data_IF_749196064928
#
_entry.id   IF_749196064928
#
_cell.length_a   1.000
_cell.length_b   1.000
_cell.length_c   1.000
_cell.angle_alpha   90.00
_cell.angle_beta   90.00
_cell.angle_gamma   90.00
#
_symmetry.space_group_name_H-M   'P 1'
#
loop_
_entity.id
_entity.type
_entity.pdbx_description
1 polymer ?
#
# COMPACT_ATOMS: atom_id res chain seq x y z
N UNK A 1 -0.36 13.41 -67.26
CA UNK A 1 -2.05 13.86 -66.90
C UNK A 1 -2.14 12.31 -66.05
N UNK A 2 -2.66 12.78 -64.65
CA UNK A 2 -3.19 12.03 -63.38
C UNK A 2 -2.84 10.92 -63.18
N UNK A 3 -2.01 10.51 -61.41
CA UNK A 3 -3.12 10.82 -60.84
C UNK A 3 -2.02 10.36 -58.83
N UNK A 4 -2.38 11.68 -58.58
CA UNK A 4 -1.84 11.10 -56.53
C UNK A 4 -3.07 9.99 -56.47
N UNK A 5 -2.51 9.44 -55.83
CA UNK A 5 -3.54 8.42 -54.77
C UNK A 5 -2.78 8.62 -53.37
N UNK A 6 -3.17 9.55 -52.61
CA UNK A 6 -3.30 9.11 -51.21
C UNK A 6 -3.66 7.82 -50.98
N UNK A 7 -3.13 7.21 -49.95
CA UNK A 7 -3.85 6.45 -49.14
C UNK A 7 -3.18 6.78 -47.64
N UNK A 8 -3.58 7.71 -46.60
CA UNK A 8 -3.28 7.80 -45.02
C UNK A 8 -4.25 6.35 -44.46
N UNK A 9 -3.76 5.59 -43.53
CA UNK A 9 -3.84 5.85 -42.01
C UNK A 9 -5.54 4.91 -42.09
N UNK A 10 -5.12 3.48 -41.54
CA UNK A 10 -5.64 3.76 -40.20
C UNK A 10 -4.73 2.49 -39.20
N UNK A 11 -3.12 2.75 -38.59
CA UNK A 11 -3.36 3.08 -37.16
C UNK A 11 -4.70 2.63 -36.39
N UNK A 12 -4.68 1.41 -36.22
CA UNK A 12 -6.01 0.68 -35.20
C UNK A 12 -5.36 0.01 -34.26
N UNK A 13 -4.66 0.23 -33.72
CA UNK A 13 -4.40 -0.11 -32.14
C UNK A 13 -4.35 1.04 -31.01
N UNK A 14 -5.45 1.89 -31.06
CA UNK A 14 -5.66 1.84 -29.93
C UNK A 14 -6.22 1.22 -29.54
N UNK A 15 -6.24 0.66 -28.77
CA UNK A 15 -6.95 -0.59 -27.72
C UNK A 15 -7.46 -0.18 -27.32
N UNK A 16 -8.55 0.44 -27.00
CA UNK A 16 -9.76 1.37 -25.93
C UNK A 16 -9.42 1.04 -24.65
N UNK A 17 -8.67 1.08 -24.01
CA UNK A 17 -7.88 0.98 -22.54
C UNK A 17 -9.72 1.21 -21.34
N UNK A 18 -11.02 0.71 -21.83
CA UNK A 18 -12.03 1.11 -21.46
C UNK A 18 -12.00 1.59 -19.98
N UNK A 19 -11.81 2.53 -19.55
CA UNK A 19 -11.82 2.77 -17.90
C UNK A 19 -12.43 1.80 -17.26
N UNK A 20 -11.53 1.20 -16.31
CA UNK A 20 -12.77 0.25 -15.82
C UNK A 20 -13.29 0.67 -14.67
N UNK A 21 -14.57 0.59 -14.55
CA UNK A 21 -15.75 1.22 -14.19
C UNK A 21 -16.00 0.44 -12.91
N UNK A 22 -14.95 0.05 -11.71
CA UNK A 22 -14.89 -0.35 -10.54
C UNK A 22 -13.26 -0.71 -9.65
N UNK A 23 -12.36 0.23 -10.55
CA UNK A 23 -11.25 0.43 -9.97
C UNK A 23 -11.29 1.27 -8.35
N UNK A 24 -11.16 0.67 -7.15
CA UNK A 24 -10.99 1.83 -6.35
C UNK A 24 -10.11 2.62 -6.44
N UNK A 25 -10.12 4.22 -6.26
CA UNK A 25 -9.38 5.57 -6.62
C UNK A 25 -8.79 5.53 -5.49
N UNK A 26 -7.44 5.56 -5.86
CA UNK A 26 -6.22 6.04 -5.07
C UNK A 26 -6.16 7.53 -4.83
N UNK A 27 -5.78 7.93 -3.52
CA UNK A 27 -5.49 9.55 -3.35
C UNK A 27 -4.23 9.43 -2.84
N UNK A 28 -3.00 10.17 -2.78
CA UNK A 28 -1.70 10.69 -1.97
C UNK A 28 -2.22 11.95 -1.36
N UNK A 29 -2.31 12.19 -0.23
CA UNK A 29 -2.21 13.01 0.76
C UNK A 29 -1.58 13.32 1.67
N UNK A 30 -0.45 14.58 1.68
CA UNK A 30 0.24 15.00 2.98
C UNK A 30 1.15 13.43 3.45
N UNK A 31 2.41 12.93 2.29
CA UNK A 31 2.92 11.70 2.07
C UNK A 31 2.14 10.68 2.11
N UNK A 32 0.51 10.29 2.28
CA UNK A 32 0.02 9.24 2.77
C UNK A 32 -0.85 8.69 1.47
N UNK A 33 -1.08 7.43 1.54
CA UNK A 33 -1.99 6.94 0.22
C UNK A 33 -3.69 6.33 1.10
N UNK A 34 -4.19 6.73 0.67
CA UNK A 34 -5.61 6.45 0.62
C UNK A 34 -6.45 6.02 -0.31
N UNK A 35 -7.42 5.02 0.37
CA UNK A 35 -8.85 4.80 -0.41
C UNK A 35 -9.51 5.89 -0.60
N UNK A 36 -9.63 7.09 -1.58
CA UNK A 36 -10.65 7.76 -2.25
C UNK A 36 -12.08 7.85 -1.53
N UNK A 37 -12.08 7.89 -0.18
CA UNK A 37 -13.62 8.19 0.35
C UNK A 37 -13.52 9.75 0.93
N UNK A 38 -14.56 10.53 1.22
CA UNK A 38 -14.66 11.52 1.04
C UNK A 38 -14.30 11.59 3.01
N UNK A 39 -14.40 10.47 3.79
CA UNK A 39 -14.07 10.47 5.10
C UNK A 39 -12.69 10.07 4.98
N UNK A 40 -11.54 9.72 4.41
CA UNK A 40 -10.35 8.91 4.61
C UNK A 40 -10.50 7.54 5.70
N UNK A 41 -11.70 7.16 5.80
CA UNK A 41 -12.28 5.91 6.33
C UNK A 41 -12.75 5.19 5.46
N UNK A 42 -12.74 4.63 4.86
CA UNK A 42 -13.43 3.24 3.81
C UNK A 42 -14.05 2.54 5.04
N UNK A 43 -15.45 2.39 4.44
CA UNK A 43 -16.18 1.09 5.00
C UNK A 43 -15.75 -0.29 4.76
N UNK A 44 -15.39 -1.07 5.47
CA UNK A 44 -14.70 -2.27 5.26
C UNK A 44 -16.11 -3.14 4.84
N UNK A 45 -16.82 -3.01 5.17
CA UNK A 45 -18.30 -3.65 4.65
C UNK A 45 -18.94 -3.29 2.97
N UNK A 46 -18.24 -2.22 2.17
CA UNK A 46 -18.30 -1.63 1.04
C UNK A 46 -17.55 -1.85 0.48
N UNK A 47 -16.62 -2.55 0.94
CA UNK A 47 -14.82 -3.08 0.43
C UNK A 47 -15.40 -3.99 -0.20
N UNK A 48 -16.14 -5.34 0.92
CA UNK A 48 -15.99 -6.22 0.94
C UNK A 48 -15.83 -7.22 -0.73
N UNK A 49 -16.81 -6.84 -1.32
CA UNK A 49 -17.36 -7.31 -2.50
C UNK A 49 -15.64 -7.07 -3.33
N UNK A 50 -15.54 -5.69 -3.23
CA UNK A 50 -13.91 -5.93 -4.07
C UNK A 50 -13.12 -6.59 -3.70
N UNK A 51 -12.84 -6.68 -2.31
CA UNK A 51 -11.97 -7.89 -1.86
C UNK A 51 -11.69 -8.99 -1.86
N UNK A 52 -13.27 -9.34 -2.15
CA UNK A 52 -13.55 -10.93 -2.84
C UNK A 52 -13.50 -11.27 -3.84
N UNK A 53 -13.17 -10.22 -4.90
CA UNK A 53 -12.59 -10.29 -6.26
C UNK A 53 -11.34 -9.94 -6.36
N UNK A 54 -10.65 -9.54 -5.56
CA UNK A 54 -9.35 -9.57 -5.45
C UNK A 54 -8.82 -10.61 -4.77
N UNK A 55 -9.14 -11.45 -3.94
CA UNK A 55 -8.57 -12.68 -3.64
C UNK A 55 -8.87 -13.76 -4.50
N UNK A 56 -10.12 -14.15 -5.20
CA UNK A 56 -10.21 -14.80 -6.26
C UNK A 56 -9.59 -14.76 -7.06
N UNK A 57 -9.27 -13.15 -8.01
CA UNK A 57 -7.87 -12.77 -8.68
C UNK A 57 -6.87 -13.60 -8.68
N UNK A 58 -6.20 -13.20 -7.13
CA UNK A 58 -4.99 -13.79 -6.95
C UNK A 58 -5.00 -15.26 -6.34
N UNK A 59 -6.05 -16.19 -6.34
CA UNK A 59 -6.37 -17.68 -6.39
C UNK A 59 -5.66 -18.41 -7.65
N UNK A 60 -6.33 -17.60 -9.25
CA UNK A 60 -6.27 -17.79 -10.36
C UNK A 60 -4.86 -17.37 -10.76
N UNK A 61 -4.51 -16.14 -10.64
CA UNK A 61 -3.02 -15.54 -10.51
C UNK A 61 -2.23 -14.68 -10.02
N UNK A 62 -1.49 -15.39 -9.03
CA UNK A 62 -0.88 -15.03 -8.20
C UNK A 62 0.00 -14.23 -7.87
N UNK A 63 0.50 -13.70 -9.35
CA UNK A 63 1.32 -12.87 -9.64
C UNK A 63 0.30 -11.59 -10.08
N UNK A 64 -0.24 -11.61 -10.31
CA UNK A 64 -1.33 -10.22 -10.16
C UNK A 64 -0.91 -8.87 -9.59
N UNK A 65 -0.09 -8.23 -10.21
CA UNK A 65 0.68 -7.17 -9.14
C UNK A 65 -0.40 -5.59 -8.49
N UNK A 66 -1.09 -5.86 -9.82
CA UNK A 66 -2.71 -4.64 -9.55
C UNK A 66 -3.71 -5.24 -7.81
N UNK A 67 -3.54 -6.65 -8.21
CA UNK A 67 -4.31 -6.97 -7.12
C UNK A 67 -3.45 -7.09 -5.85
N UNK A 68 -2.36 -8.10 -6.02
CA UNK A 68 -1.64 -7.97 -4.79
C UNK A 68 -1.65 -6.28 -4.14
N UNK A 69 -1.22 -5.23 -4.89
CA UNK A 69 -1.08 -3.87 -4.48
C UNK A 69 -2.65 -3.27 -3.68
N UNK A 70 -3.53 -3.59 -4.59
CA UNK A 70 -5.01 -3.20 -4.07
C UNK A 70 -5.38 -3.86 -2.59
N UNK A 71 -4.87 -5.61 -2.82
CA UNK A 71 -5.57 -5.96 -1.56
C UNK A 71 -4.58 -5.89 -0.09
N UNK A 72 -3.17 -5.37 -0.41
CA UNK A 72 -2.15 -4.67 0.33
C UNK A 72 -2.77 -3.05 0.53
N UNK A 73 -3.68 -2.30 0.13
CA UNK A 73 -3.70 -1.16 0.58
C UNK A 73 -4.97 -1.21 1.56
N UNK A 74 -6.11 -2.70 0.61
CA UNK A 74 -7.42 -2.44 1.76
C UNK A 74 -6.59 -2.50 3.18
N UNK A 75 -5.97 -4.16 3.16
CA UNK A 75 -5.04 -4.34 4.65
C UNK A 75 -4.79 -3.15 5.57
N UNK A 76 -4.00 -1.84 5.00
CA UNK A 76 -3.08 -0.87 5.19
C UNK A 76 -4.58 -0.41 6.20
N UNK A 77 -5.85 0.30 5.07
CA UNK A 77 -6.90 0.93 5.69
C UNK A 77 -7.43 0.55 6.77
N UNK A 78 -7.79 -0.59 6.72
CA UNK A 78 -8.58 -0.93 7.82
C UNK A 78 -7.76 -1.57 9.03
N UNK A 79 -6.61 -1.82 9.13
CA UNK A 79 -5.40 -2.16 10.10
C UNK A 79 -4.61 -1.43 10.53
N UNK A 80 -4.89 0.36 9.86
CA UNK A 80 -3.86 1.40 10.82
C UNK A 80 -4.45 1.39 12.54
N UNK A 81 -2.92 2.24 12.59
CA UNK A 81 -3.34 1.76 14.64
C UNK A 81 -4.56 2.70 15.22
N UNK A 82 -5.17 3.22 14.27
CA UNK A 82 -6.32 4.34 14.63
C UNK A 82 -7.19 4.34 14.73
N UNK A 83 -7.25 2.81 13.68
CA UNK A 83 -8.89 2.18 13.47
C UNK A 83 -8.74 1.07 14.27
N UNK A 84 -7.69 0.36 14.51
CA UNK A 84 -7.53 -0.67 15.67
C UNK A 84 -6.55 -0.42 16.19
N UNK A 85 -6.50 0.31 17.46
CA UNK A 85 -5.30 1.29 18.63
C UNK A 85 -5.08 -0.49 19.33
N UNK A 86 -5.92 -1.72 19.77
CA UNK A 86 -5.64 -2.68 20.28
C UNK A 86 -4.62 -3.61 20.30
N UNK A 87 -3.12 -3.72 20.98
CA UNK A 87 -1.75 -4.08 20.76
C UNK A 87 -2.33 -5.56 21.14
N UNK A 88 -3.21 -5.77 22.19
CA UNK A 88 -3.61 -7.30 22.71
C UNK A 88 -3.68 -8.15 22.37
N UNK A 89 -4.45 -7.79 20.64
CA UNK A 89 -4.07 -9.46 19.47
C UNK A 89 -3.49 -8.89 18.30
N UNK A 90 -2.79 -9.96 18.17
CA UNK A 90 -2.09 -10.01 16.87
C UNK A 90 -2.60 -10.01 15.20
N UNK A 91 -4.32 -9.50 15.72
CA UNK A 91 -4.94 -9.55 14.22
C UNK A 91 -4.95 -8.56 13.69
N UNK A 92 -4.52 -7.46 13.99
CA UNK A 92 -4.49 -5.86 12.76
C UNK A 92 -2.63 -6.47 12.45
N UNK A 93 -2.11 -7.01 13.44
CA UNK A 93 -0.34 -6.93 12.18
C UNK A 93 0.29 -7.74 12.17
N UNK A 94 -0.71 -9.12 12.18
CA UNK A 94 -0.86 -9.81 11.09
C UNK A 94 -1.27 -9.69 9.63
N UNK A 95 -2.36 -8.75 9.73
CA UNK A 95 -2.60 -8.55 8.51
C UNK A 95 -1.83 -7.27 7.91
N UNK A 96 -1.85 -6.70 8.72
CA UNK A 96 -0.52 -5.74 7.97
C UNK A 96 1.35 -6.29 7.77
N UNK A 97 1.22 -7.53 8.40
CA UNK A 97 3.02 -8.25 7.59
C UNK A 97 1.61 -9.15 6.52
N UNK A 98 0.56 -9.39 6.14
CA UNK A 98 0.53 -9.91 4.84
C UNK A 98 0.48 -8.80 4.39
N UNK A 99 -0.30 -7.59 3.97
CA UNK A 99 0.34 -6.23 3.52
C UNK A 99 1.47 -6.51 3.37
N UNK A 100 2.31 -6.35 3.78
CA UNK A 100 3.74 -6.00 3.50
C UNK A 100 4.21 -6.97 2.49
N UNK A 101 3.74 -8.21 3.26
CA UNK A 101 4.59 -9.35 1.83
C UNK A 101 3.89 -9.27 0.71
N UNK A 102 2.38 -8.54 0.02
CA UNK A 102 1.79 -8.44 -0.72
C UNK A 102 2.27 -7.40 -1.92
N UNK A 103 2.65 -6.78 -1.00
CA UNK A 103 3.69 -5.28 -1.33
C UNK A 103 5.10 -5.23 -1.66
N UNK A 104 5.70 -6.43 -1.30
CA UNK A 104 6.95 -6.32 -1.51
C UNK A 104 6.60 -7.46 -2.30
N UNK A 105 5.88 -8.67 -2.90
CA UNK A 105 5.60 -9.15 -4.40
C UNK A 105 5.17 -8.66 -5.32
N UNK A 106 4.82 -7.55 -5.43
CA UNK A 106 4.74 -6.56 -6.02
C UNK A 106 5.81 -5.53 -6.84
N UNK A 107 6.88 -5.41 -5.98
CA UNK A 107 7.82 -4.70 -6.21
C UNK A 107 9.16 -5.37 -6.78
N UNK A 108 8.41 -6.99 -6.47
CA UNK A 108 9.68 -8.09 -7.03
C UNK A 108 9.47 -8.33 -7.92
N UNK A 109 8.36 -8.17 -8.48
CA UNK A 109 7.67 -8.62 -9.64
C UNK A 109 7.92 -7.16 -11.03
N UNK A 110 8.38 -6.37 -10.28
CA UNK A 110 8.85 -4.69 -10.89
C UNK A 110 7.58 -4.15 -11.11
N UNK A 111 6.16 -3.90 -10.40
CA UNK A 111 5.34 -3.04 -10.45
C UNK A 111 5.82 -1.16 -10.04
N UNK A 112 6.46 -0.66 -11.51
CA UNK A 112 6.65 0.58 -11.50
C UNK A 112 5.74 2.01 -11.09
N UNK A 113 4.74 1.49 -9.95
CA UNK A 113 3.66 2.28 -9.69
C UNK A 113 4.70 3.22 -8.02
N UNK A 114 4.42 4.44 -8.27
CA UNK A 114 4.77 5.06 -7.19
C UNK A 114 3.60 5.05 -5.64
N UNK A 115 2.95 5.31 -5.89
CA UNK A 115 1.29 4.73 -4.86
C UNK A 115 2.14 3.50 -4.31
N UNK A 116 2.79 1.97 -4.85
CA UNK A 116 3.14 1.12 -4.31
C UNK A 116 4.89 1.69 -3.58
N UNK A 117 5.20 2.61 -3.64
CA UNK A 117 6.52 2.86 -3.05
C UNK A 117 5.83 3.17 -1.70
N UNK A 118 4.64 4.39 -1.45
CA UNK A 118 4.31 5.11 -1.43
C UNK A 118 3.56 4.35 0.32
N UNK A 119 2.89 2.97 -0.43
CA UNK A 119 2.21 1.76 0.25
C UNK A 119 3.23 1.37 1.53
N UNK A 120 4.41 0.79 1.00
CA UNK A 120 5.22 0.22 1.46
C UNK A 120 5.62 1.12 2.80
N UNK A 121 6.49 2.10 2.78
CA UNK A 121 6.22 3.14 3.92
C UNK A 121 5.23 3.85 4.86
N UNK A 122 4.13 3.48 4.19
CA UNK A 122 3.23 3.71 5.47
C UNK A 122 3.06 2.34 6.05
N UNK A 123 2.95 1.44 5.31
CA UNK A 123 3.01 -0.12 5.90
C UNK A 123 3.74 -0.28 6.82
N UNK A 124 5.43 0.05 6.63
CA UNK A 124 6.07 -0.41 7.37
C UNK A 124 6.01 0.84 8.51
N UNK A 125 5.81 2.03 8.48
CA UNK A 125 5.38 2.72 9.66
C UNK A 125 4.21 2.11 11.09
N UNK A 126 3.18 2.10 10.31
CA UNK A 126 2.00 1.46 11.11
C UNK A 126 2.49 -0.17 11.71
N UNK A 127 3.54 -1.11 11.20
CA UNK A 127 4.27 -1.99 12.06
C UNK A 127 5.06 -1.64 12.58
N UNK A 128 5.37 -0.55 12.81
CA UNK A 128 6.34 0.17 13.70
C UNK A 128 5.75 0.45 15.09
N UNK A 129 4.81 1.52 14.59
CA UNK A 129 3.46 1.39 15.79
C UNK A 129 2.67 0.30 16.27
N UNK A 130 2.58 -1.09 15.60
CA UNK A 130 2.33 -2.07 16.23
C UNK A 130 3.56 -2.44 17.41
N UNK A 131 4.60 -2.39 17.00
CA UNK A 131 5.54 -2.88 18.40
C UNK A 131 6.15 -2.06 18.81
N UNK A 132 5.62 -0.38 18.94
CA UNK A 132 6.04 -0.11 19.79
C UNK A 132 6.21 -0.49 21.52
N UNK A 133 7.12 0.17 22.17
CA UNK A 133 7.45 0.00 23.37
C UNK A 133 6.15 0.63 24.42
N UNK A 134 5.02 0.42 24.28
CA UNK A 134 3.90 0.91 24.83
C UNK A 134 3.22 -0.74 25.44
N UNK A 135 2.19 -1.06 26.45
CA UNK A 135 1.53 -1.56 27.40
C UNK A 135 2.72 -2.71 27.65
N UNK A 136 3.70 -2.27 28.04
CA UNK A 136 4.50 -3.30 28.28
C UNK A 136 4.50 -4.65 29.53
N UNK A 137 3.87 -4.20 30.40
CA UNK A 137 3.36 -4.88 31.70
C UNK A 137 2.27 -6.04 31.11
N UNK A 138 1.71 -5.90 29.90
CA UNK A 138 1.46 -7.16 29.31
C UNK A 138 2.01 -8.27 28.78
N UNK A 139 3.54 -8.19 28.44
CA UNK A 139 4.12 -9.18 27.99
C UNK A 139 5.17 -9.45 28.70
N UNK A 140 5.36 -10.91 28.91
CA UNK A 140 6.98 -11.44 28.62
C UNK A 140 8.41 -10.36 28.54
N UNK A 141 9.52 -10.94 29.27
CA UNK A 141 10.62 -10.23 28.86
C UNK A 141 11.47 -10.46 27.77
N UNK A 142 11.23 -12.15 27.34
CA UNK A 142 11.21 -12.48 25.72
C UNK A 142 10.24 -11.79 24.90
N UNK A 143 8.96 -11.25 25.18
CA UNK A 143 8.18 -10.95 24.10
C UNK A 143 8.41 -9.35 23.72
N UNK A 144 8.63 -8.81 25.10
CA UNK A 144 9.46 -7.41 25.22
C UNK A 144 10.40 -7.34 24.04
N UNK A 145 11.70 -8.17 24.21
CA UNK A 145 13.07 -8.31 23.52
C UNK A 145 12.55 -8.23 22.08
N UNK A 146 11.89 -9.88 21.53
CA UNK A 146 11.49 -9.89 20.17
C UNK A 146 10.61 -8.17 20.09
N UNK A 147 9.52 -8.01 20.52
CA UNK A 147 8.84 -6.50 20.00
C UNK A 147 10.26 -5.44 19.90
N UNK A 148 11.06 -5.38 20.32
CA UNK A 148 11.79 -4.53 20.10
C UNK A 148 12.72 -4.44 19.03
N UNK A 149 13.14 -5.87 18.87
CA UNK A 149 13.56 -6.40 17.39
C UNK A 149 13.20 -5.95 16.19
N UNK A 150 11.65 -5.87 16.53
CA UNK A 150 10.35 -5.75 15.11
C UNK A 150 10.99 -4.35 15.14
N UNK A 151 10.18 -3.79 16.49
CA UNK A 151 10.15 -2.21 16.24
C UNK A 151 10.90 -1.75 15.34
N UNK A 152 12.82 -1.78 15.94
CA UNK A 152 13.70 -1.17 15.36
C UNK A 152 13.93 -2.11 13.48
N UNK A 153 13.72 -2.80 13.22
CA UNK A 153 13.28 -3.59 12.02
C UNK A 153 12.73 -2.73 11.00
N UNK A 154 11.42 -2.24 11.31
CA UNK A 154 10.15 -1.59 10.83
C UNK A 154 10.72 0.05 10.81
N UNK A 155 11.45 0.34 12.15
CA UNK A 155 11.53 1.73 12.16
C UNK A 155 12.45 2.42 11.24
N UNK A 156 13.77 1.22 10.82
CA UNK A 156 14.59 1.69 9.98
C UNK A 156 14.02 1.66 8.26
N UNK A 157 13.16 0.22 8.35
CA UNK A 157 13.06 0.50 6.87
C UNK A 157 11.44 1.61 6.37
N UNK A 158 10.78 1.85 7.26
CA UNK A 158 9.75 2.35 6.89
C UNK A 158 10.87 4.28 6.49
N UNK A 159 11.52 4.41 7.50
CA UNK A 159 12.20 5.60 7.01
C UNK A 159 13.54 5.75 6.12
N UNK A 160 13.69 4.39 5.67
CA UNK A 160 14.26 4.50 4.33
C UNK A 160 13.62 4.31 3.35
N UNK A 161 12.10 3.84 3.46
CA UNK A 161 11.49 4.30 2.00
C UNK A 161 11.00 6.06 2.20
N UNK A 162 10.75 6.34 3.20
CA UNK A 162 10.51 7.75 3.28
C UNK A 162 11.87 8.36 2.57
N UNK A 163 12.79 8.32 3.39
CA UNK A 163 13.76 8.91 2.18
C UNK A 163 14.06 8.75 0.76
N UNK A 164 13.40 7.39 0.31
CA UNK A 164 13.69 7.44 -0.73
C UNK A 164 12.71 8.17 -1.68
N UNK A 165 11.57 8.58 -1.10
CA UNK A 165 10.46 9.37 -1.57
C UNK A 165 10.58 10.52 -1.51
N UNK A 166 11.31 11.21 -0.40
CA UNK A 166 11.55 12.50 -0.65
C UNK A 166 12.89 12.71 -1.54
N UNK A 167 13.60 11.82 -1.85
CA UNK A 167 14.43 11.88 -3.30
C UNK A 167 14.08 12.04 -4.98
N UNK A 168 12.40 11.35 -4.83
CA UNK A 168 11.98 11.11 -6.35
C UNK A 168 10.94 12.55 -6.38
N UNK A 169 10.24 12.34 -5.09
CA UNK A 169 9.01 12.99 -5.42
C UNK A 169 9.33 14.77 -4.54
N UNK A 170 10.55 15.33 -4.86
CA UNK A 170 11.04 16.25 -4.16
C UNK A 170 10.06 17.91 -3.48
N UNK A 171 8.81 17.60 -4.29
CA UNK A 171 8.09 18.91 -4.19
C UNK A 171 7.03 18.70 -2.66
N UNK A 172 7.21 17.26 -2.88
CA UNK A 172 6.51 17.15 -1.39
C UNK A 172 7.74 16.30 -0.02
N UNK A 173 8.68 16.59 -0.72
CA UNK A 173 10.05 16.03 0.35
C UNK A 173 9.56 16.05 1.93
N UNK A 174 9.31 17.32 2.20
CA UNK A 174 8.76 18.18 3.78
C UNK A 174 7.95 16.69 4.37
N UNK A 175 6.66 16.39 3.55
CA UNK A 175 5.74 15.83 3.89
C UNK A 175 6.48 14.09 4.79
N UNK A 176 6.89 13.59 3.68
CA UNK A 176 7.73 12.12 3.58
C UNK A 176 8.50 12.61 5.21
N UNK A 177 9.40 13.41 5.19
CA UNK A 177 10.36 14.08 6.22
C UNK A 177 9.55 13.60 7.49
N UNK A 178 8.62 14.43 7.75
CA UNK A 178 7.48 14.44 8.59
C UNK A 178 6.83 12.99 9.03
N UNK A 179 6.88 12.05 8.09
CA UNK A 179 6.60 11.03 8.06
C UNK A 179 7.42 10.08 9.39
N UNK A 180 8.68 10.20 9.16
CA UNK A 180 9.73 9.22 9.54
C UNK A 180 9.23 8.95 11.38
N UNK A 181 9.45 8.02 11.55
CA UNK A 181 9.67 7.37 13.18
C UNK A 181 11.10 8.14 13.69
N UNK A 182 10.62 8.94 14.89
CA UNK A 182 11.68 9.54 15.53
C UNK A 182 12.42 8.42 16.76
#
# INVERSE_FOLDING_TARGET
MKSQLFYAIPALLLISIGSVKGQVKVKIESGQIFVNDPWKRPDERKLQPFADSLDRNLNVHPNDTTSLFYRALLYLQFNKFIVNPDLSTNRATNKLLLAMAMAGRADSLRMQNFNLKVLRAQIAKELTNRYAPMDLWRFTEKQIAERKKKFEYFKGLANAYYDKLALIDKDNAYDYQRLKVK
#
